data_IF_690865154387
#
_entry.id   IF_690865154387
#
_cell.length_a   1.000
_cell.length_b   1.000
_cell.length_c   1.000
_cell.angle_alpha   90.00
_cell.angle_beta   90.00
_cell.angle_gamma   90.00
#
_symmetry.space_group_name_H-M   'P 1'
#
loop_
_entity.id
_entity.type
_entity.pdbx_description
1 polymer ?
#
# COMPACT_ATOMS: atom_id res chain seq x y z
N UNK A 1 14.57 21.90 9.71
CA UNK A 1 14.03 21.60 8.03
C UNK A 1 13.43 20.04 7.35
N UNK A 2 13.23 19.43 7.64
CA UNK A 2 12.90 18.03 7.05
C UNK A 2 12.85 17.96 5.69
N UNK A 3 13.43 17.46 4.84
CA UNK A 3 13.36 16.83 3.66
C UNK A 3 12.44 15.93 3.17
N UNK A 4 11.77 16.38 2.18
CA UNK A 4 10.69 15.41 1.69
C UNK A 4 10.91 13.95 1.93
N UNK A 5 12.34 13.55 1.47
CA UNK A 5 12.74 12.58 1.80
C UNK A 5 12.80 12.17 3.42
N UNK A 6 12.69 12.83 3.92
CA UNK A 6 12.67 12.15 5.72
C UNK A 6 11.57 12.38 6.05
N UNK A 7 10.10 12.57 5.80
CA UNK A 7 8.89 11.77 5.56
C UNK A 7 8.98 10.25 6.85
N UNK A 8 8.66 10.90 8.29
CA UNK A 8 8.94 9.88 9.13
C UNK A 8 8.03 8.39 8.68
N UNK A 9 6.95 8.52 8.02
CA UNK A 9 6.45 7.34 8.28
C UNK A 9 6.33 7.30 6.22
N UNK A 10 6.78 7.38 5.30
CA UNK A 10 6.75 7.35 3.90
C UNK A 10 7.45 6.90 3.63
N UNK A 11 7.61 5.50 2.36
CA UNK A 11 8.55 4.35 1.81
C UNK A 11 8.00 4.24 0.72
N UNK A 12 9.32 4.97 -0.03
CA UNK A 12 9.58 4.35 -1.50
C UNK A 12 10.33 2.96 -1.81
N UNK A 13 9.74 2.73 -2.27
CA UNK A 13 10.50 1.51 -2.66
C UNK A 13 10.06 1.02 -4.50
N UNK A 14 11.12 0.51 -5.41
CA UNK A 14 11.24 0.46 -6.67
C UNK A 14 10.27 -0.67 -7.64
N UNK A 15 10.08 -1.33 -6.09
CA UNK A 15 9.58 -2.82 -6.62
C UNK A 15 8.90 -3.10 -5.68
N UNK A 16 8.09 -4.73 -5.98
CA UNK A 16 7.87 -5.38 -4.78
C UNK A 16 9.07 -6.56 -4.29
N UNK A 17 9.95 -6.71 -5.00
CA UNK A 17 11.04 -7.09 -4.45
C UNK A 17 12.16 -6.69 -3.27
N UNK A 18 11.73 -5.40 -3.56
CA UNK A 18 12.08 -4.50 -1.99
C UNK A 18 11.95 -4.49 -1.15
N UNK A 19 10.57 -5.19 -1.50
CA UNK A 19 9.78 -5.15 0.04
C UNK A 19 10.55 -6.00 1.39
N UNK A 20 11.49 -7.04 0.74
CA UNK A 20 12.08 -7.93 2.37
C UNK A 20 12.99 -6.85 3.15
N UNK A 21 13.48 -6.13 2.45
CA UNK A 21 14.60 -5.01 2.57
C UNK A 21 14.11 -4.51 4.01
N UNK A 22 12.35 -4.36 3.71
CA UNK A 22 11.66 -3.67 4.92
C UNK A 22 11.49 -3.99 6.35
N UNK A 23 11.39 -5.93 6.55
CA UNK A 23 10.26 -6.54 7.40
C UNK A 23 11.22 -6.12 8.31
N UNK A 24 12.37 -5.97 8.85
CA UNK A 24 13.03 -5.37 9.96
C UNK A 24 12.55 -4.12 10.81
N UNK A 25 11.96 -3.55 9.63
CA UNK A 25 11.41 -2.09 10.00
C UNK A 25 10.07 -2.35 10.28
N UNK A 26 9.25 -3.11 10.12
CA UNK A 26 7.99 -3.00 10.41
C UNK A 26 7.30 -4.35 11.22
N UNK A 27 6.66 -4.04 12.33
CA UNK A 27 6.74 -4.41 13.47
C UNK A 27 5.15 -5.29 13.18
N UNK A 28 4.66 -6.16 12.49
CA UNK A 28 3.59 -6.37 12.32
C UNK A 28 2.89 -6.24 10.82
N UNK A 29 1.58 -6.18 11.06
CA UNK A 29 0.77 -6.93 9.91
C UNK A 29 1.26 -5.93 8.96
N UNK A 30 1.04 -6.14 7.33
CA UNK A 30 0.93 -4.98 6.13
C UNK A 30 -0.29 -5.37 5.46
N UNK A 31 -0.66 -4.19 5.07
CA UNK A 31 -2.42 -3.97 4.49
C UNK A 31 -1.92 -3.86 3.01
N UNK A 32 -1.79 -5.00 1.69
CA UNK A 32 -1.61 -4.86 0.71
C UNK A 32 -2.70 -4.03 -0.12
N UNK A 33 -2.46 -3.01 -0.48
CA UNK A 33 -3.77 -2.00 -1.44
C UNK A 33 -3.19 -2.33 -3.16
N UNK A 34 -2.15 -2.79 -3.15
CA UNK A 34 -1.46 -2.48 -4.80
C UNK A 34 -2.61 -3.83 -5.51
N UNK A 35 -3.55 -4.49 -5.23
CA UNK A 35 -4.66 -5.45 -6.16
C UNK A 35 -3.73 -6.71 -6.15
N UNK A 36 -4.53 -7.49 -7.14
CA UNK A 36 -4.11 -8.96 -7.22
C UNK A 36 -2.63 -9.29 -7.89
N UNK A 37 -2.75 -8.30 -9.17
CA UNK A 37 -1.61 -8.60 -9.66
C UNK A 37 0.04 -9.01 -9.03
N UNK A 38 0.00 -8.10 -8.15
CA UNK A 38 1.41 -8.18 -7.00
C UNK A 38 1.80 -9.19 -5.96
N UNK A 39 0.31 -10.00 -5.87
CA UNK A 39 0.68 -11.11 -4.27
C UNK A 39 1.34 -12.08 -4.27
N UNK A 40 1.40 -12.61 -5.78
CA UNK A 40 2.57 -13.60 -5.93
C UNK A 40 4.10 -12.94 -5.73
N UNK A 41 4.37 -12.13 -6.11
CA UNK A 41 5.94 -11.51 -5.98
C UNK A 41 5.68 -11.31 -4.67
N UNK A 42 4.89 -10.58 -3.87
CA UNK A 42 4.78 -10.67 -2.28
C UNK A 42 4.75 -11.80 -1.64
N UNK A 43 4.27 -12.92 -2.09
CA UNK A 43 4.98 -14.03 -1.68
C UNK A 43 6.11 -14.59 -1.46
N UNK A 44 6.28 -14.47 -3.10
CA UNK A 44 8.00 -14.99 -3.18
C UNK A 44 9.06 -13.80 -2.49
N UNK A 45 8.59 -12.94 -1.78
CA UNK A 45 9.97 -12.27 -1.10
C UNK A 45 10.26 -12.74 0.20
N UNK A 46 9.70 -13.77 0.94
CA UNK A 46 9.39 -14.31 1.62
C UNK A 46 9.23 -13.28 3.44
N UNK A 47 8.52 -12.66 3.19
CA UNK A 47 8.24 -11.34 4.12
C UNK A 47 8.19 -12.02 5.51
N UNK A 48 8.41 -11.83 6.33
CA UNK A 48 7.71 -12.62 7.86
C UNK A 48 6.51 -11.78 8.27
N UNK A 49 6.54 -10.90 7.77
CA UNK A 49 4.80 -10.38 8.19
C UNK A 49 3.97 -10.73 8.01
N UNK A 50 2.64 -10.64 8.51
CA UNK A 50 1.73 -11.09 8.26
C UNK A 50 1.03 -10.15 6.90
N UNK A 51 0.72 -10.34 6.13
CA UNK A 51 0.28 -9.41 4.78
C UNK A 51 -1.40 -9.59 4.59
N UNK A 52 -2.38 -8.72 4.37
CA UNK A 52 -3.97 -8.89 4.26
C UNK A 52 -3.75 -8.49 3.29
N UNK A 53 -4.08 -8.82 2.10
CA UNK A 53 -3.94 -8.79 0.61
C UNK A 53 -5.88 -8.25 0.53
N UNK A 54 -6.04 -6.13 0.00
CA UNK A 54 -7.19 -6.12 -0.75
C UNK A 54 -7.26 -6.05 -2.32
N UNK A 55 -8.75 -6.74 -2.34
CA UNK A 55 -8.55 -7.35 -4.13
C UNK A 55 -9.84 -7.27 -4.49
N UNK A 56 -10.10 -6.74 -5.58
CA UNK A 56 -11.28 -7.33 -6.26
C UNK A 56 -12.15 -8.13 -5.74
N UNK A 57 -13.21 -7.68 -5.65
CA UNK A 57 -14.33 -9.49 -5.72
C UNK A 57 -15.08 -10.10 -6.74
N UNK A 58 -13.56 -10.96 -7.29
CA UNK A 58 -13.71 -11.57 -8.35
C UNK A 58 -13.71 -12.83 -8.23
N UNK A 59 -14.52 -14.02 -9.07
CA UNK A 59 -14.30 -15.28 -9.18
C UNK A 59 -12.75 -15.38 -9.25
N UNK A 60 -12.56 -15.25 -10.05
CA UNK A 60 -10.56 -15.04 -10.83
C UNK A 60 -9.39 -14.61 -9.74
N UNK A 61 -9.70 -13.78 -9.71
CA UNK A 61 -9.28 -13.29 -8.16
C UNK A 61 -8.97 -14.16 -7.27
N UNK A 62 -10.51 -14.74 -6.68
CA UNK A 62 -10.23 -15.63 -5.43
C UNK A 62 -9.69 -16.49 -5.60
N UNK A 63 -9.74 -17.07 -6.78
CA UNK A 63 -9.15 -18.76 -6.93
C UNK A 63 -7.93 -18.46 -7.01
N UNK A 64 -7.42 -17.62 -7.59
CA UNK A 64 -5.78 -16.84 -8.09
C UNK A 64 -4.89 -16.86 -6.52
N UNK A 65 -5.72 -16.17 -5.88
CA UNK A 65 -5.41 -15.79 -4.40
C UNK A 65 -4.96 -16.96 -3.69
N UNK A 66 -6.49 -17.88 -3.90
CA UNK A 66 -6.54 -19.51 -2.95
C UNK A 66 -5.45 -20.43 -3.34
N UNK A 67 -5.16 -20.79 -5.20
CA UNK A 67 -4.11 -21.41 -5.44
C UNK A 67 -3.15 -21.12 -5.23
N UNK A 68 -2.14 -19.79 -4.79
CA UNK A 68 -0.94 -19.05 -4.13
C UNK A 68 -1.02 -19.66 -2.65
N UNK A 69 -2.27 -20.39 -2.36
CA UNK A 69 -1.89 -20.45 -0.77
C UNK A 69 -2.15 -19.27 0.01
N UNK A 70 -2.89 -18.16 -0.35
CA UNK A 70 -3.22 -17.17 0.35
C UNK A 70 -4.51 -17.71 1.45
N UNK A 71 -4.51 -17.35 3.13
CA UNK A 71 -5.25 -17.54 3.57
C UNK A 71 -6.83 -16.83 3.43
N UNK A 72 -7.70 -17.52 3.60
CA UNK A 72 -9.09 -16.36 3.39
C UNK A 72 -9.23 -15.11 4.41
N UNK A 73 -8.51 -16.06 5.70
CA UNK A 73 -8.73 -14.87 6.69
C UNK A 73 -7.40 -13.36 6.32
N UNK A 74 -6.59 -13.63 5.20
CA UNK A 74 -6.13 -13.00 4.95
C UNK A 74 -6.52 -12.09 3.34
N UNK A 75 -7.77 -12.06 3.26
CA UNK A 75 -8.08 -11.58 2.20
C UNK A 75 -9.54 -10.69 2.63
N UNK A 76 -9.39 -9.44 1.62
CA UNK A 76 -9.96 -8.12 1.85
C UNK A 76 -10.92 -8.95 0.44
N UNK A 77 -11.95 -9.13 0.06
CA UNK A 77 -12.35 -8.92 -1.32
C UNK A 77 -13.45 -7.67 -1.53
N UNK A 78 -13.26 -6.52 -2.13
CA UNK A 78 -13.65 -5.49 -1.70
C UNK A 78 -13.67 -4.65 -3.19
N UNK A 79 -14.75 -3.55 -3.60
CA UNK A 79 -14.91 -2.67 -4.83
C UNK A 79 -14.27 -1.64 -4.61
N UNK A 80 -12.87 -1.03 -4.81
CA UNK A 80 -12.93 0.28 -4.58
C UNK A 80 -12.83 1.48 -5.44
N UNK A 81 -12.70 2.58 -5.57
CA UNK A 81 -12.10 3.35 -4.24
C UNK A 81 -12.97 3.20 -3.30
N UNK A 82 -11.99 3.28 -2.24
CA UNK A 82 -12.91 3.39 -0.88
C UNK A 82 -12.53 4.34 -0.19
N UNK A 83 -13.27 5.24 0.63
CA UNK A 83 -12.96 6.90 1.50
C UNK A 83 -12.12 6.28 2.54
N UNK A 84 -12.06 7.56 3.20
CA UNK A 84 -10.87 7.53 3.97
C UNK A 84 -11.14 6.38 5.15
N UNK A 85 -12.45 6.39 5.89
CA UNK A 85 -13.25 5.57 7.19
C UNK A 85 -12.87 4.36 6.88
N UNK A 86 -13.29 3.66 5.82
CA UNK A 86 -13.37 2.54 5.70
C UNK A 86 -11.89 2.16 5.84
N UNK A 87 -11.01 2.57 4.70
CA UNK A 87 -9.30 2.40 5.13
C UNK A 87 -8.73 2.69 6.65
N UNK A 88 -9.06 3.39 7.20
CA UNK A 88 -9.14 3.68 8.68
C UNK A 88 -9.59 2.64 9.56
N UNK A 89 -10.37 2.31 9.19
CA UNK A 89 -11.29 0.86 9.77
C UNK A 89 -10.44 -0.49 9.62
N UNK A 90 -9.88 -0.94 8.49
CA UNK A 90 -8.94 -2.12 8.26
C UNK A 90 -7.86 -1.90 8.71
N UNK A 91 -7.39 -0.68 8.76
CA UNK A 91 -5.78 -0.42 9.69
C UNK A 91 -5.68 -0.68 10.75
N UNK A 92 -7.03 -0.52 11.35
CA UNK A 92 -7.66 -0.19 12.92
C UNK A 92 -7.66 -2.44 13.76
N UNK A 93 -8.58 -2.68 12.20
CA UNK A 93 -9.12 -3.84 12.54
C UNK A 93 -8.32 -5.08 12.63
N UNK A 94 -6.96 -4.88 11.01
CA UNK A 94 -6.58 -6.17 11.49
C UNK A 94 -4.69 -5.51 12.02
N UNK A 95 -5.24 -4.21 12.50
CA UNK A 95 -3.40 -3.89 13.42
C UNK A 95 -2.34 -3.79 12.81
N UNK A 96 -2.72 -2.88 11.33
CA UNK A 96 -1.70 -3.09 10.37
C UNK A 96 -0.67 -2.03 10.90
N UNK A 97 0.96 -2.31 10.30
CA UNK A 97 1.61 -1.47 11.17
C UNK A 97 2.31 -0.43 9.88
N UNK A 98 1.77 -1.28 8.41
CA UNK A 98 2.10 -0.48 7.19
C UNK A 98 1.22 -0.91 6.28
N UNK A 99 0.72 0.00 5.45
CA UNK A 99 -0.38 0.08 4.11
C UNK A 99 1.00 0.22 2.98
N UNK A 100 0.77 -0.93 1.91
CA UNK A 100 1.08 -0.77 0.78
C UNK A 100 0.68 -0.51 -0.24
N UNK A 101 0.76 0.57 -1.28
CA UNK A 101 0.56 1.24 -1.97
C UNK A 101 1.04 1.39 -3.46
N UNK A 102 0.20 1.41 -4.42
CA UNK A 102 1.05 1.39 -5.91
C UNK A 102 0.67 2.71 -6.07
N UNK A 103 2.23 3.24 -7.11
CA UNK A 103 2.01 4.71 -7.92
C UNK A 103 1.30 4.34 -9.04
N UNK A 104 -0.07 4.30 -9.38
CA UNK A 104 -0.64 4.07 -10.30
C UNK A 104 -1.08 5.08 -11.06
N UNK A 105 -0.66 6.34 -11.15
CA UNK A 105 -1.18 7.52 -12.15
C UNK A 105 -2.36 7.92 -12.20
N UNK A 106 -3.34 7.03 -11.58
CA UNK A 106 -4.90 6.96 -12.08
C UNK A 106 -5.37 7.55 -10.47
N UNK A 107 -6.51 8.00 -10.71
CA UNK A 107 -7.61 8.61 -9.99
C UNK A 107 -7.95 7.53 -8.89
N UNK A 108 -7.66 7.21 -7.94
CA UNK A 108 -8.19 5.80 -7.33
C UNK A 108 -7.94 6.07 -5.89
N UNK A 109 -8.17 6.78 -4.96
CA UNK A 109 -8.20 6.68 -3.47
C UNK A 109 -7.37 6.36 -3.04
N UNK A 110 -5.71 6.83 -3.23
CA UNK A 110 -4.77 7.09 -3.07
C UNK A 110 -4.16 7.97 -1.74
N UNK A 111 -5.01 9.14 -2.19
CA UNK A 111 -4.79 10.12 -0.92
C UNK A 111 -5.99 9.98 0.33
N UNK A 112 -6.60 8.82 0.29
CA UNK A 112 -7.38 8.66 1.69
C UNK A 112 -6.60 7.39 1.69
N UNK A 113 -6.15 6.88 1.56
CA UNK A 113 -5.43 5.87 1.79
C UNK A 113 -3.79 6.22 2.73
N UNK A 114 -3.33 7.52 1.96
CA UNK A 114 -2.34 8.23 2.77
C UNK A 114 -2.60 8.91 3.89
N UNK A 115 -3.49 9.32 3.86
CA UNK A 115 -4.61 10.16 5.10
C UNK A 115 -4.82 9.16 6.02
N UNK A 116 -5.46 7.93 5.95
CA UNK A 116 -5.63 7.03 7.19
C UNK A 116 -3.99 6.27 7.73
N UNK A 117 -3.41 6.07 6.80
CA UNK A 117 -1.80 5.17 7.64
C UNK A 117 -1.46 5.95 8.15
N UNK A 118 -1.56 7.54 7.47
CA UNK A 118 -0.94 8.84 8.34
C UNK A 118 -1.31 9.24 9.73
N UNK A 119 -2.58 9.39 9.58
CA UNK A 119 -3.37 9.40 10.90
C UNK A 119 -3.30 8.08 11.80
N UNK A 120 -2.97 6.82 11.41
CA UNK A 120 -2.80 5.48 12.20
C UNK A 120 -1.63 5.68 12.39
N UNK A 121 -0.41 6.40 12.16
CA UNK A 121 1.05 6.68 12.55
C UNK A 121 1.53 5.27 12.41
N UNK A 122 1.27 4.62 11.02
CA UNK A 122 1.61 4.07 10.63
C UNK A 122 2.42 3.91 9.03
N UNK A 123 3.63 3.15 8.76
CA UNK A 123 4.25 3.32 7.68
C UNK A 123 3.18 3.65 6.47
N UNK A 124 3.46 4.31 5.52
CA UNK A 124 3.26 4.03 4.52
C UNK A 124 4.01 3.61 3.19
N UNK A 125 3.77 2.94 2.61
CA UNK A 125 4.80 2.05 1.30
C UNK A 125 4.46 2.48 0.01
N UNK A 126 5.51 3.20 -1.00
CA UNK A 126 4.70 3.37 -2.23
C UNK A 126 5.52 2.59 -2.99
N UNK A 127 4.95 1.92 -3.83
CA UNK A 127 5.56 1.27 -4.98
C UNK A 127 5.50 2.05 -6.42
N UNK A 128 6.84 2.55 -6.49
CA UNK A 128 6.89 3.62 -7.74
C UNK A 128 6.55 2.78 -8.70
N UNK A 129 6.24 3.56 -9.84
CA UNK A 129 5.94 3.25 -11.24
C UNK A 129 7.06 3.14 -12.11
N UNK A 130 7.56 2.17 -12.82
CA UNK A 130 8.64 2.36 -13.86
C UNK A 130 8.52 3.52 -14.38
N UNK A 131 9.65 4.37 -14.76
CA UNK A 131 9.81 5.74 -15.04
C UNK A 131 9.62 5.30 -16.60
N UNK A 132 7.93 5.31 -17.31
CA UNK A 132 8.50 5.68 -18.92
C UNK A 132 8.05 6.79 -19.17
N UNK A 133 9.25 7.79 -19.63
CA UNK A 133 8.94 9.02 -20.06
C UNK A 133 8.02 9.47 -21.19
N UNK A 134 6.42 9.53 -20.72
CA UNK A 134 5.02 10.20 -21.08
C UNK A 134 5.08 11.55 -21.10
N UNK A 135 5.95 11.82 -20.76
CA UNK A 135 5.44 14.09 -20.34
C UNK A 135 5.14 14.11 -18.81
N UNK A 136 4.91 15.17 -18.28
CA UNK A 136 4.36 15.37 -16.80
C UNK A 136 3.40 14.59 -16.69
N UNK A 137 2.88 13.71 -16.07
CA UNK A 137 1.72 13.01 -15.36
C UNK A 137 2.00 13.27 -14.13
N UNK A 138 0.77 13.69 -13.59
CA UNK A 138 1.16 13.76 -11.89
C UNK A 138 0.79 12.39 -11.37
N UNK A 139 2.02 11.90 -10.32
CA UNK A 139 1.19 10.86 -9.77
C UNK A 139 0.67 11.05 -8.68
N UNK A 140 0.22 9.79 -7.92
CA UNK A 140 -0.23 10.15 -6.81
C UNK A 140 0.52 9.84 -5.63
N UNK A 141 1.71 9.74 -5.69
CA UNK A 141 2.76 10.13 -4.73
C UNK A 141 3.28 11.75 -4.79
N UNK A 142 2.83 12.84 -6.40
CA UNK A 142 3.31 14.30 -6.24
C UNK A 142 1.96 14.62 -5.06
N UNK A 143 0.80 14.11 -5.00
CA UNK A 143 -0.36 14.29 -4.56
C UNK A 143 -0.14 14.59 -2.61
N UNK A 144 0.00 13.25 -2.53
CA UNK A 144 0.39 12.61 -1.16
C UNK A 144 1.76 13.47 -0.77
N UNK A 145 2.75 13.81 -1.36
CA UNK A 145 3.68 14.50 -0.92
C UNK A 145 3.25 16.13 -0.36
N UNK A 146 2.28 16.66 -1.40
CA UNK A 146 1.63 17.84 -1.27
C UNK A 146 1.07 17.53 -0.40
N UNK A 147 -0.11 16.83 -0.17
CA UNK A 147 -0.89 16.66 1.02
C UNK A 147 -0.22 16.88 2.65
N UNK A 148 1.04 15.86 2.68
CA UNK A 148 1.93 15.50 3.82
C UNK A 148 2.60 17.16 4.15
N UNK A 149 3.21 17.79 3.19
CA UNK A 149 3.69 18.96 3.58
C UNK A 149 2.79 20.07 4.28
N UNK A 150 1.52 19.74 3.28
CA UNK A 150 0.47 20.89 4.00
C UNK A 150 0.22 20.44 5.47
N UNK A 151 0.24 19.51 6.51
CA UNK A 151 -0.22 19.26 7.28
C UNK A 151 1.40 19.64 8.05
N UNK A 152 2.39 19.56 8.14
CA UNK A 152 4.15 19.78 8.37
C UNK A 152 3.72 21.37 8.51
N UNK A 153 3.04 21.65 7.94
CA UNK A 153 3.20 23.62 8.15
C UNK A 153 2.95 24.26 9.65
#
# INVERSE_FOLDING_TARGET
>A
TRRSSDLPNIIRISGLEKLKELDSTINGPILNTTGSNGVKQILESSLENRVIHRVLPSKKVMNDLIDLGVKIEDIIAIKGPIGYELNKAFIDEYKAKALLTKDSGERGGALEKAKAALDSNIKLIIVEKPKIDYGRCFSDIDEIVKYVKNILK
#
